data_IF_540441922202
#
_entry.id   IF_540441922202
#
_cell.length_a   1.000
_cell.length_b   1.000
_cell.length_c   1.000
_cell.angle_alpha   90.00
_cell.angle_beta   90.00
_cell.angle_gamma   90.00
#
_symmetry.space_group_name_H-M   'P 1'
#
loop_
_entity.id
_entity.type
_entity.pdbx_description
1 polymer ?
#
# COMPACT_ATOMS: atom_id res chain seq x y z
N UNK A 1 -15.43 -16.82 -18.96
CA UNK A 1 -16.48 -16.43 -18.29
C UNK A 1 -17.55 -17.35 -18.67
N UNK A 2 -18.57 -17.63 -17.44
CA UNK A 2 -20.03 -18.54 -17.81
C UNK A 2 -21.20 -17.75 -17.46
N UNK A 3 -21.85 -18.15 -18.48
CA UNK A 3 -22.78 -17.53 -18.52
C UNK A 3 -23.92 -17.45 -17.15
N UNK A 4 -24.65 -16.27 -16.61
CA UNK A 4 -24.65 -16.05 -15.34
C UNK A 4 -24.00 -15.72 -14.55
N UNK A 5 -22.71 -15.68 -15.29
CA UNK A 5 -21.48 -14.37 -14.44
C UNK A 5 -21.96 -12.93 -14.84
N UNK A 6 -21.33 -11.87 -14.06
CA UNK A 6 -21.51 -10.68 -14.50
C UNK A 6 -19.64 -10.11 -14.17
N UNK A 7 -19.74 -8.92 -15.16
CA UNK A 7 -18.48 -8.68 -15.83
C UNK A 7 -18.25 -6.87 -14.44
N UNK A 8 -17.50 -6.92 -13.65
CA UNK A 8 -17.28 -5.69 -12.67
C UNK A 8 -16.25 -4.99 -12.87
N UNK A 9 -16.10 -3.57 -13.59
CA UNK A 9 -15.24 -2.97 -14.15
C UNK A 9 -15.58 -1.17 -13.11
N UNK A 10 -14.19 -0.91 -12.66
CA UNK A 10 -14.11 -0.08 -12.05
C UNK A 10 -12.66 1.17 -12.75
N UNK A 11 -13.10 2.04 -13.22
CA UNK A 11 -11.66 3.00 -13.93
C UNK A 11 -12.01 4.08 -13.08
N UNK A 12 -10.61 4.77 -13.25
CA UNK A 12 -10.38 5.79 -12.06
C UNK A 12 -8.30 6.57 -12.64
N UNK A 13 -8.53 7.49 -12.10
CA UNK A 13 -7.23 8.13 -11.92
C UNK A 13 -6.68 8.87 -11.05
N UNK A 14 -5.11 9.06 -11.31
CA UNK A 14 -5.28 9.37 -9.77
C UNK A 14 -4.34 10.78 -9.46
N UNK A 15 -4.72 11.35 -10.68
CA UNK A 15 -4.95 12.55 -11.15
C UNK A 15 -5.88 13.49 -11.84
N UNK A 16 -6.15 14.57 -11.80
CA UNK A 16 -7.52 15.30 -12.65
C UNK A 16 -6.99 16.08 -13.81
N UNK A 17 -7.07 15.84 -15.34
CA UNK A 17 -6.45 15.92 -16.34
C UNK A 17 -7.30 15.79 -17.28
N UNK A 18 -6.63 16.05 -18.61
CA UNK A 18 -7.61 16.26 -19.71
C UNK A 18 -8.04 14.69 -20.11
N UNK A 19 -6.77 13.51 -19.59
CA UNK A 19 -7.08 12.48 -19.97
C UNK A 19 -8.58 11.63 -19.35
N UNK A 20 -9.18 11.59 -20.20
CA UNK A 20 -11.07 10.96 -19.72
C UNK A 20 -11.01 9.59 -20.63
N UNK A 21 -10.18 8.47 -20.30
CA UNK A 21 -10.06 7.53 -20.81
C UNK A 21 -11.52 6.34 -21.06
N UNK A 22 -12.14 5.94 -21.98
CA UNK A 22 -13.52 4.98 -21.97
C UNK A 22 -13.24 3.59 -21.85
N UNK A 23 -14.41 3.12 -21.21
CA UNK A 23 -13.99 1.51 -21.59
C UNK A 23 -14.27 0.83 -22.96
N UNK A 24 -13.89 0.21 -23.54
CA UNK A 24 -14.45 -0.97 -24.13
C UNK A 24 -14.84 -2.19 -24.20
N UNK A 25 -15.68 -2.58 -24.34
CA UNK A 25 -15.90 -4.44 -23.67
C UNK A 25 -16.49 -5.01 -24.65
N UNK A 26 -16.17 -6.62 -25.46
CA UNK A 26 -16.08 -7.00 -25.92
C UNK A 26 -16.47 -8.62 -25.49
N UNK A 27 -16.93 -9.39 -26.65
CA UNK A 27 -17.21 -10.72 -26.06
C UNK A 27 -18.72 -11.70 -26.69
N UNK A 28 -18.94 -12.42 -26.38
CA UNK A 28 -20.07 -13.55 -26.98
C UNK A 28 -21.35 -13.05 -26.21
N UNK A 29 -22.59 -12.98 -27.19
CA UNK A 29 -23.78 -12.50 -26.35
C UNK A 29 -23.66 -10.92 -26.21
N UNK A 30 -23.11 -10.41 -26.22
CA UNK A 30 -22.91 -8.59 -26.66
C UNK A 30 -23.73 -8.45 -28.23
N UNK A 31 -24.09 -7.34 -27.64
CA UNK A 31 -24.93 -6.46 -28.77
C UNK A 31 -24.04 -5.49 -28.88
N UNK A 32 -23.89 -4.58 -30.19
CA UNK A 32 -23.03 -3.58 -30.59
C UNK A 32 -24.27 -2.17 -30.63
N UNK A 33 -24.27 -1.38 -29.73
CA UNK A 33 -25.33 -0.84 -29.07
C UNK A 33 -24.50 1.12 -29.47
N UNK A 34 -23.44 1.07 -29.88
CA UNK A 34 -22.75 2.38 -30.29
C UNK A 34 -21.86 2.43 -32.06
N UNK A 35 -21.36 3.29 -31.95
CA UNK A 35 -20.68 3.16 -33.28
C UNK A 35 -18.74 3.04 -32.70
N UNK A 36 -18.37 2.28 -33.30
CA UNK A 36 -16.83 1.53 -32.92
C UNK A 36 -16.12 2.74 -33.24
N UNK A 37 -15.59 3.83 -32.32
CA UNK A 37 -14.26 4.33 -32.40
C UNK A 37 -13.14 4.13 -33.19
N UNK A 38 -12.79 5.31 -33.90
CA UNK A 38 -11.52 4.67 -35.27
C UNK A 38 -10.73 4.38 -34.05
N UNK A 39 -9.65 3.34 -34.40
CA UNK A 39 -8.39 2.51 -33.56
C UNK A 39 -9.13 1.57 -32.53
N UNK A 40 -10.18 1.67 -32.74
CA UNK A 40 -10.92 0.02 -32.36
C UNK A 40 -11.01 -0.93 -32.74
N UNK A 41 -10.25 -2.01 -32.70
CA UNK A 41 -10.61 -3.32 -33.52
C UNK A 41 -10.99 -4.08 -32.34
N UNK A 42 -12.67 -5.00 -33.32
CA UNK A 42 -13.17 -6.00 -32.15
C UNK A 42 -12.78 -7.30 -33.33
N UNK A 43 -12.86 -8.61 -32.17
CA UNK A 43 -12.90 -9.70 -33.37
C UNK A 43 -13.62 -9.81 -34.10
N UNK A 44 -13.59 -10.38 -35.17
CA UNK A 44 -15.19 -11.02 -36.08
C UNK A 44 -16.29 -11.78 -35.46
N UNK A 45 -17.39 -11.55 -35.40
CA UNK A 45 -18.59 -12.05 -34.93
C UNK A 45 -19.09 -11.79 -33.26
N UNK A 46 -18.06 -10.55 -32.83
CA UNK A 46 -18.11 -9.74 -31.69
C UNK A 46 -18.94 -8.80 -31.57
N UNK A 47 -19.88 -8.94 -30.62
CA UNK A 47 -20.46 -7.18 -30.43
C UNK A 47 -19.21 -6.63 -29.08
N UNK A 48 -19.83 -5.16 -29.01
CA UNK A 48 -19.36 -4.41 -27.92
C UNK A 48 -20.18 -3.08 -27.74
N UNK A 49 -19.48 -2.89 -26.30
CA UNK A 49 -20.40 -1.70 -25.64
C UNK A 49 -19.29 -0.89 -24.79
N UNK A 50 -19.43 0.40 -24.93
CA UNK A 50 -18.40 1.16 -25.02
C UNK A 50 -19.44 1.88 -23.38
N UNK A 51 -18.42 1.86 -22.28
CA UNK A 51 -18.47 2.62 -21.35
C UNK A 51 -18.02 4.05 -20.85
N UNK A 52 -18.69 4.91 -21.14
CA UNK A 52 -18.25 6.75 -21.03
C UNK A 52 -17.99 6.76 -19.58
N UNK A 53 -16.93 7.54 -19.82
CA UNK A 53 -16.24 8.14 -18.60
C UNK A 53 -16.53 9.31 -18.53
N UNK A 54 -17.16 9.69 -17.35
CA UNK A 54 -17.79 10.94 -16.47
C UNK A 54 -16.62 10.78 -15.20
N UNK A 55 -15.59 11.84 -15.64
CA UNK A 55 -15.19 12.82 -14.20
C UNK A 55 -15.66 12.76 -13.23
N UNK A 56 -15.71 12.22 -12.06
CA UNK A 56 -16.06 11.79 -10.33
C UNK A 56 -15.53 13.69 -10.01
N UNK A 57 -16.22 13.82 -8.60
CA UNK A 57 -14.42 14.07 -7.47
C UNK A 57 -13.86 12.80 -7.13
N UNK A 58 -12.61 13.89 -6.21
CA UNK A 58 -12.07 13.15 -5.81
C UNK A 58 -12.12 12.01 -4.78
N UNK A 59 -12.24 11.02 -4.89
CA UNK A 59 -12.48 10.13 -3.25
C UNK A 59 -11.36 9.35 -2.38
N UNK A 60 -11.53 9.30 -1.40
CA UNK A 60 -10.47 8.82 -0.34
C UNK A 60 -10.50 7.63 -0.10
N UNK A 61 -9.38 6.33 -0.33
CA UNK A 61 -9.10 5.31 -0.09
C UNK A 61 -8.76 5.12 0.99
N UNK A 62 -8.91 4.31 2.41
CA UNK A 62 -8.15 4.20 3.11
C UNK A 62 -7.35 3.24 3.76
N UNK A 63 -6.81 2.27 3.08
CA UNK A 63 -5.92 0.78 3.43
C UNK A 63 -4.76 1.49 2.21
N UNK A 64 -4.38 2.27 1.60
CA UNK A 64 -3.07 2.63 0.93
C UNK A 64 -3.46 4.35 1.01
N UNK A 65 -3.37 5.02 1.77
CA UNK A 65 -3.90 6.35 1.61
C UNK A 65 -3.72 7.05 0.88
N UNK A 66 -4.88 7.32 -0.24
CA UNK A 66 -4.89 7.77 -1.60
C UNK A 66 -6.53 8.56 -1.44
N UNK A 67 -5.83 9.43 -2.97
CA UNK A 67 -7.02 10.33 -3.51
C UNK A 67 -7.35 9.73 -4.98
N UNK A 68 -8.67 9.16 -5.35
CA UNK A 68 -8.58 8.91 -6.85
C UNK A 68 -10.20 9.45 -7.29
N UNK A 69 -9.62 9.74 -8.59
CA UNK A 69 -11.04 10.35 -9.42
C UNK A 69 -11.47 9.11 -10.14
N UNK A 70 -12.66 9.04 -9.93
CA UNK A 70 -13.46 7.66 -10.52
C UNK A 70 -14.05 8.04 -11.88
N UNK A 71 -13.61 6.96 -12.92
CA UNK A 71 -14.30 7.68 -14.34
C UNK A 71 -15.44 6.75 -14.69
N UNK A 72 -15.48 5.81 -14.01
CA UNK A 72 -16.82 4.26 -14.81
C UNK A 72 -16.62 3.67 -13.50
N UNK A 73 -18.05 3.17 -13.62
CA UNK A 73 -18.37 1.72 -12.89
C UNK A 73 -19.16 1.08 -13.89
N UNK A 74 -19.05 -0.19 -14.37
CA UNK A 74 -20.01 -0.67 -14.93
C UNK A 74 -19.72 -2.27 -14.20
N UNK A 75 -21.21 -2.53 -14.52
CA UNK A 75 -21.49 -4.02 -14.10
C UNK A 75 -22.35 -5.13 -15.45
N UNK A 76 -21.71 -5.65 -16.10
CA UNK A 76 -22.16 -6.38 -17.45
C UNK A 76 -22.49 -7.92 -17.35
N UNK A 77 -23.52 -8.34 -17.64
CA UNK A 77 -23.99 -9.55 -17.38
C UNK A 77 -23.41 -10.41 -18.42
N UNK A 78 -22.79 -11.79 -18.41
CA UNK A 78 -22.73 -12.53 -19.39
C UNK A 78 -23.84 -13.50 -19.16
N UNK A 79 -24.04 -12.97 -20.58
CA UNK A 79 -25.67 -13.99 -21.36
C UNK A 79 -25.01 -15.22 -21.91
N UNK A 80 -23.66 -15.61 -22.12
CA UNK A 80 -22.97 -16.11 -23.15
C UNK A 80 -22.07 -16.56 -22.83
N UNK A 81 -21.48 -18.45 -22.31
CA UNK A 81 -20.24 -18.73 -21.86
C UNK A 81 -18.80 -18.44 -23.17
N UNK A 82 -17.51 -17.67 -22.69
CA UNK A 82 -16.78 -17.52 -23.45
C UNK A 82 -15.57 -16.44 -22.84
N UNK A 83 -14.94 -16.07 -23.85
CA UNK A 83 -13.34 -14.97 -23.42
C UNK A 83 -14.18 -13.96 -23.98
N UNK A 84 -14.27 -12.93 -22.52
CA UNK A 84 -14.30 -11.57 -22.95
C UNK A 84 -13.19 -10.71 -22.98
N UNK A 85 -13.31 -9.25 -23.42
CA UNK A 85 -11.93 -8.62 -23.54
C UNK A 85 -12.43 -7.15 -23.45
N UNK A 86 -11.28 -6.42 -22.57
CA UNK A 86 -12.06 -5.46 -21.70
C UNK A 86 -10.40 -4.45 -22.52
N UNK A 87 -10.69 -3.28 -23.33
CA UNK A 87 -9.76 -2.50 -23.45
C UNK A 87 -10.46 -1.06 -22.97
N UNK A 88 -8.88 -0.30 -22.44
CA UNK A 88 -8.84 1.13 -22.07
C UNK A 88 -8.40 2.23 -23.31
N UNK A 89 -9.34 3.37 -23.59
CA UNK A 89 -8.88 4.22 -24.44
C UNK A 89 -9.04 5.43 -24.10
N UNK A 90 -7.74 6.56 -24.60
CA UNK A 90 -8.38 8.05 -25.13
C UNK A 90 -7.51 7.99 -25.73
N UNK A 91 -7.69 8.74 -27.05
CA UNK A 91 -6.84 8.93 -28.42
C UNK A 91 -6.07 10.70 -28.73
N UNK A 92 -6.72 11.45 -27.57
CA UNK A 92 -6.50 12.42 -27.92
C UNK A 92 -5.68 12.98 -26.56
N UNK A 93 -5.31 11.76 -24.98
CA UNK A 93 -4.73 12.55 -24.81
C UNK A 93 -3.84 11.24 -24.00
N UNK A 94 -2.97 11.26 -23.15
CA UNK A 94 -2.30 10.46 -22.36
C UNK A 94 -2.18 10.31 -20.93
N UNK A 95 -2.50 9.22 -20.17
CA UNK A 95 -1.70 9.65 -19.01
C UNK A 95 -2.38 7.95 -18.19
N UNK A 96 -2.22 8.36 -17.04
CA UNK A 96 -2.05 7.06 -15.84
C UNK A 96 -3.56 6.64 -15.64
N UNK A 97 -3.98 5.05 -15.70
CA UNK A 97 -4.99 5.08 -15.33
C UNK A 97 -5.33 3.63 -13.87
N UNK A 98 -6.25 3.27 -13.49
CA UNK A 98 -6.34 1.83 -12.78
C UNK A 98 -7.51 1.20 -13.04
N UNK A 99 -7.57 0.27 -13.41
CA UNK A 99 -8.57 -0.39 -13.94
C UNK A 99 -8.93 -1.32 -12.72
N UNK A 100 -9.81 -1.41 -12.02
CA UNK A 100 -10.26 -2.64 -11.42
C UNK A 100 -11.39 -3.66 -11.78
N UNK A 101 -10.88 -4.94 -11.69
CA UNK A 101 -11.59 -6.38 -12.52
C UNK A 101 -12.10 -6.82 -11.25
N UNK A 102 -13.73 -7.61 -11.56
CA UNK A 102 -14.04 -8.54 -10.76
C UNK A 102 -14.95 -7.53 -9.12
N UNK A 103 -15.19 -9.12 -8.12
CA UNK A 103 -15.89 -8.65 -7.34
C UNK A 103 -14.78 -9.13 -5.44
N UNK A 104 -14.52 -9.73 -6.06
CA UNK A 104 -13.81 -10.12 -4.65
C UNK A 104 -12.36 -10.46 -4.72
N UNK A 105 -11.61 -9.47 -4.12
CA UNK A 105 -10.08 -9.37 -3.70
C UNK A 105 -9.62 -10.30 -2.94
N UNK A 106 -8.74 -11.36 -3.61
CA UNK A 106 -7.78 -12.54 -3.23
C UNK A 106 -6.61 -12.13 -2.94
N UNK A 107 -5.94 -12.27 -2.00
CA UNK A 107 -4.56 -11.99 -1.54
C UNK A 107 -3.49 -13.21 -1.10
N UNK A 108 -2.73 -13.84 -2.30
CA UNK A 108 -2.00 -14.73 -1.95
C UNK A 108 -0.70 -14.27 -0.58
N UNK A 109 -0.19 -14.95 0.27
CA UNK A 109 0.68 -14.64 1.02
C UNK A 109 2.03 -13.85 0.19
N UNK A 110 2.25 -14.26 -0.74
CA UNK A 110 3.62 -13.52 -1.91
C UNK A 110 2.68 -12.05 -1.87
N UNK A 111 1.92 -11.72 -2.09
CA UNK A 111 1.31 -10.60 -2.93
C UNK A 111 0.73 -9.60 -1.15
N UNK A 112 1.08 -10.38 -0.24
CA UNK A 112 0.85 -9.27 1.02
C UNK A 112 1.81 -9.72 1.65
N UNK A 113 3.00 -10.21 1.43
CA UNK A 113 4.45 -10.01 2.03
C UNK A 113 4.78 -8.12 1.05
N UNK A 114 4.08 -8.39 0.33
CA UNK A 114 4.93 -7.55 -1.25
C UNK A 114 3.95 -6.33 -1.18
N UNK A 115 3.03 -6.05 -0.32
CA UNK A 115 2.52 -4.91 0.19
C UNK A 115 2.89 -3.85 0.09
N UNK A 116 4.23 -3.67 0.94
CA UNK A 116 4.88 -2.38 1.27
C UNK A 116 5.40 -1.67 0.30
N UNK A 117 5.55 -2.91 -1.13
CA UNK A 117 6.47 -2.31 -2.06
C UNK A 117 5.07 -1.89 -3.22
N UNK A 118 4.72 -2.28 -3.61
CA UNK A 118 3.16 -2.44 -4.23
C UNK A 118 2.62 -1.17 -3.66
N UNK A 119 2.00 -0.71 -2.40
CA UNK A 119 1.80 0.98 -1.96
C UNK A 119 2.96 1.82 -2.57
N UNK A 120 4.43 1.69 -2.17
CA UNK A 120 4.90 2.31 -3.18
C UNK A 120 4.71 2.61 -4.34
N UNK A 121 4.64 1.42 -4.75
CA UNK A 121 4.66 2.07 -6.41
C UNK A 121 3.27 2.86 -6.85
N UNK A 122 2.29 1.91 -6.15
CA UNK A 122 1.05 2.84 -6.35
C UNK A 122 1.06 4.62 -5.98
N UNK A 123 2.10 4.65 -5.18
CA UNK A 123 2.33 6.75 -4.50
C UNK A 123 3.19 7.25 -6.11
N UNK A 124 4.33 6.24 -6.48
CA UNK A 124 4.95 6.80 -7.55
C UNK A 124 3.71 7.05 -9.12
N UNK A 125 3.21 6.23 -9.20
CA UNK A 125 1.99 5.87 -10.10
C UNK A 125 1.24 7.15 -9.91
N UNK A 126 1.26 7.68 -8.62
CA UNK A 126 0.19 8.86 -8.15
C UNK A 126 0.80 10.30 -8.61
N UNK A 127 2.12 9.88 -8.81
CA UNK A 127 3.10 10.94 -9.22
C UNK A 127 3.67 11.61 -8.30
N UNK A 128 4.17 10.91 -7.09
CA UNK A 128 4.83 11.22 -6.05
C UNK A 128 6.32 11.13 -6.63
N UNK A 129 7.50 11.91 -5.96
CA UNK A 129 9.04 11.19 -6.13
C UNK A 129 8.98 10.23 -5.11
N UNK A 130 9.75 9.30 -5.11
CA UNK A 130 10.58 8.04 -4.38
C UNK A 130 11.23 8.87 -3.04
N UNK A 131 11.81 9.90 -2.90
CA UNK A 131 12.51 10.51 -2.35
C UNK A 131 11.29 11.09 -1.21
N UNK A 132 10.06 11.32 -1.69
CA UNK A 132 8.95 12.15 -1.11
C UNK A 132 8.67 10.89 0.11
N UNK A 133 8.01 9.98 -0.88
CA UNK A 133 7.64 8.55 -0.54
C UNK A 133 8.14 7.99 0.63
N UNK A 134 9.35 8.22 0.79
CA UNK A 134 10.33 7.74 1.76
C UNK A 134 11.12 8.56 2.94
N UNK A 135 10.77 10.11 2.79
CA UNK A 135 11.20 10.72 3.68
C UNK A 135 10.50 10.86 4.53
N UNK A 136 9.54 10.26 5.19
CA UNK A 136 8.80 10.47 6.84
C UNK A 136 9.98 9.52 7.38
N UNK A 137 9.99 8.50 6.56
CA UNK A 137 10.87 6.73 6.88
C UNK A 137 11.56 7.54 7.47
N UNK A 138 12.48 7.85 6.73
CA UNK A 138 13.67 7.93 6.60
C UNK A 138 13.88 9.15 7.57
N UNK A 139 13.44 10.75 7.58
CA UNK A 139 13.56 11.64 8.50
C UNK A 139 13.44 10.85 10.03
N UNK A 140 12.08 9.71 10.49
CA UNK A 140 12.19 9.09 11.76
C UNK A 140 13.39 8.54 11.97
N UNK A 141 14.13 7.83 11.46
CA UNK A 141 14.79 7.15 11.67
C UNK A 141 16.35 7.91 12.04
N UNK A 142 16.87 8.90 11.27
CA UNK A 142 17.44 10.16 11.54
C UNK A 142 17.55 10.78 12.53
N UNK A 143 16.57 11.24 12.57
CA UNK A 143 16.46 12.08 14.19
C UNK A 143 16.05 11.55 15.11
N UNK A 144 15.30 10.37 14.88
CA UNK A 144 15.46 9.32 15.96
C UNK A 144 16.73 8.80 16.69
N UNK A 145 17.71 8.73 15.98
CA UNK A 145 19.28 7.81 16.00
C UNK A 145 20.04 9.23 16.55
N UNK A 146 19.94 10.41 15.85
CA UNK A 146 20.45 11.56 16.49
C UNK A 146 20.17 11.77 18.02
N UNK A 147 18.67 12.03 18.33
CA UNK A 147 17.87 11.83 19.23
C UNK A 147 18.48 10.92 21.03
N UNK A 148 18.40 9.55 20.27
CA UNK A 148 19.28 8.62 21.17
C UNK A 148 20.51 8.70 21.25
N UNK A 149 21.46 8.95 20.91
CA UNK A 149 23.04 9.81 20.92
C UNK A 149 23.00 10.73 21.65
N UNK A 150 21.99 11.31 21.49
CA UNK A 150 22.65 13.07 21.88
C UNK A 150 21.89 12.94 23.65
N UNK A 151 20.78 11.84 23.91
CA UNK A 151 20.64 11.40 25.41
C UNK A 151 21.11 10.99 25.82
N UNK A 152 21.97 11.42 27.27
CA UNK A 152 22.34 10.56 28.19
C UNK A 152 22.03 9.25 28.52
N UNK A 153 20.77 8.75 28.77
CA UNK A 153 20.02 7.97 29.65
C UNK A 153 20.10 6.94 27.92
N UNK A 154 19.85 6.87 27.02
CA UNK A 154 19.63 6.49 25.78
C UNK A 154 21.31 5.95 24.68
N UNK A 155 22.28 6.73 24.85
CA UNK A 155 23.41 6.63 24.51
C UNK A 155 24.28 5.11 24.60
N UNK A 156 24.00 5.06 26.02
CA UNK A 156 24.72 3.42 25.88
C UNK A 156 24.27 2.35 25.31
N UNK A 157 22.70 2.48 25.49
CA UNK A 157 21.95 1.31 24.46
C UNK A 157 22.50 1.03 23.08
N UNK A 158 22.71 2.39 22.86
CA UNK A 158 23.13 2.58 20.86
C UNK A 158 24.81 1.70 20.82
N UNK A 159 25.37 1.85 21.93
CA UNK A 159 26.92 0.98 22.33
C UNK A 159 27.19 -0.13 21.83
N UNK A 160 25.99 -1.20 21.96
CA UNK A 160 25.83 -2.34 22.07
C UNK A 160 25.27 -2.88 20.70
N UNK A 161 25.81 -4.05 20.03
CA UNK A 161 24.42 -4.55 18.41
C UNK A 161 23.40 -4.69 18.63
N UNK A 162 22.90 -5.43 20.66
CA UNK A 162 21.62 -5.95 20.34
C UNK A 162 20.67 -4.14 20.65
N UNK A 163 21.42 -2.99 21.15
CA UNK A 163 20.41 -2.09 21.40
C UNK A 163 20.20 -1.50 20.85
N UNK A 164 21.58 -0.93 19.70
CA UNK A 164 21.25 -0.48 18.43
C UNK A 164 20.64 -0.96 17.23
N UNK A 165 20.26 -2.30 17.44
CA UNK A 165 19.43 -3.04 15.88
C UNK A 165 18.15 -2.92 16.76
N UNK A 166 17.75 -2.91 17.87
CA UNK A 166 16.39 -2.59 18.42
C UNK A 166 16.10 -1.23 18.36
N UNK A 167 16.95 -0.21 18.35
CA UNK A 167 16.70 1.10 18.67
C UNK A 167 16.48 1.41 16.61
N UNK A 168 17.12 1.02 16.15
CA UNK A 168 16.82 0.83 14.43
C UNK A 168 15.38 0.17 14.09
N UNK A 169 15.23 -0.85 14.67
CA UNK A 169 13.57 -1.87 14.13
C UNK A 169 12.44 -0.63 14.99
N UNK A 170 12.78 -0.44 15.94
CA UNK A 170 11.69 0.40 16.59
C UNK A 170 11.25 1.55 15.79
N UNK A 171 12.49 2.69 15.23
CA UNK A 171 12.45 3.65 14.43
C UNK A 171 12.07 2.98 13.29
N UNK A 172 12.23 2.11 12.67
CA UNK A 172 11.64 1.96 11.46
C UNK A 172 10.17 1.07 11.37
N UNK A 173 9.68 0.99 12.37
CA UNK A 173 8.49 1.10 12.87
C UNK A 173 7.38 2.19 13.40
N UNK A 174 7.60 3.22 14.16
CA UNK A 174 7.36 3.80 14.14
C UNK A 174 7.09 4.76 13.02
N UNK A 175 8.30 5.97 11.84
CA UNK A 175 8.23 5.71 10.90
C UNK A 175 7.84 5.23 10.10
N UNK A 176 7.52 4.21 10.15
CA UNK A 176 6.42 3.21 8.89
C UNK A 176 4.86 4.17 9.25
N UNK A 177 4.06 3.88 10.33
CA UNK A 177 3.04 4.91 10.74
C UNK A 177 2.97 6.35 10.91
N UNK A 178 4.02 7.04 10.87
CA UNK A 178 4.38 8.12 10.50
C UNK A 178 4.41 8.42 9.03
N UNK A 179 4.75 7.43 7.90
CA UNK A 179 4.89 7.69 6.62
C UNK A 179 3.14 7.79 6.23
N UNK A 180 2.45 6.45 6.89
CA UNK A 180 1.00 6.52 6.78
C UNK A 180 0.15 7.81 6.79
N UNK A 181 0.22 7.97 7.99
CA UNK A 181 0.02 9.69 8.13
C UNK A 181 0.28 10.68 7.55
N UNK A 182 1.40 10.68 6.96
CA UNK A 182 2.04 11.93 6.00
C UNK A 182 1.09 11.39 4.94
N UNK A 183 0.85 10.32 4.62
CA UNK A 183 0.26 9.90 3.58
C UNK A 183 -0.94 10.54 3.20
N UNK A 184 -1.92 9.87 4.30
CA UNK A 184 -3.07 10.16 4.53
C UNK A 184 -3.44 12.20 4.71
N UNK A 185 -2.79 13.11 5.09
CA UNK A 185 -2.53 14.38 5.09
C UNK A 185 -2.22 14.54 3.53
N UNK A 186 -1.66 14.13 3.06
CA UNK A 186 -1.03 14.64 1.18
C UNK A 186 -2.76 14.40 0.73
N UNK A 187 -3.18 12.91 0.89
CA UNK A 187 -5.02 12.29 0.13
C UNK A 187 -5.70 13.46 0.28
N UNK A 188 -5.73 13.98 1.63
CA UNK A 188 -6.74 14.86 1.79
C UNK A 188 -6.56 16.33 1.46
N UNK A 189 -5.33 16.23 0.64
CA UNK A 189 -5.44 17.67 -0.21
C UNK A 189 -6.27 17.48 -1.45
N UNK A 190 -6.83 16.28 -1.68
CA UNK A 190 -7.88 15.94 -2.94
C UNK A 190 -9.47 15.72 -2.49
N UNK A 191 -9.28 14.95 -1.43
CA UNK A 191 -10.68 14.12 -0.50
C UNK A 191 -10.39 14.34 0.69
N UNK A 192 -11.15 14.36 1.47
CA UNK A 192 -11.68 14.41 3.02
C UNK A 192 -12.82 13.38 3.13
N UNK A 193 -12.98 12.32 3.90
CA UNK A 193 -13.23 11.20 4.13
C UNK A 193 -13.52 11.03 5.61
N UNK A 194 -14.85 10.47 6.29
CA UNK A 194 -14.49 9.75 7.94
C UNK A 194 -14.00 8.58 8.01
N UNK A 195 -13.67 8.13 6.70
CA UNK A 195 -12.97 6.70 6.27
C UNK A 195 -11.76 6.57 6.92
N UNK A 196 -10.94 8.02 6.52
CA UNK A 196 -9.47 7.97 7.21
C UNK A 196 -9.27 7.78 8.72
N UNK A 197 -10.37 7.77 9.91
CA UNK A 197 -10.16 7.23 10.99
C UNK A 197 -9.33 5.51 11.10
N UNK A 198 -9.88 5.31 10.02
CA UNK A 198 -9.54 3.37 9.32
C UNK A 198 -8.23 3.80 9.60
N UNK A 199 -7.68 4.20 8.42
CA UNK A 199 -6.23 4.77 8.27
C UNK A 199 -5.55 5.46 9.75
N UNK A 200 -6.33 5.95 10.08
CA UNK A 200 -5.25 6.66 11.70
C UNK A 200 -5.44 5.67 12.90
N UNK A 201 -6.24 4.24 12.94
CA UNK A 201 -5.93 2.95 13.69
C UNK A 201 -4.86 2.44 13.22
N UNK A 202 -4.90 2.13 12.04
CA UNK A 202 -3.78 1.02 10.73
C UNK A 202 -3.02 1.83 11.17
N UNK A 203 -2.25 3.27 11.11
CA UNK A 203 -1.33 4.02 11.12
C UNK A 203 -0.63 4.26 12.32
N UNK A 204 -1.68 3.97 13.85
CA UNK A 204 -1.09 3.62 15.02
C UNK A 204 -0.85 2.58 15.72
N UNK A 205 -0.67 1.36 14.55
CA UNK A 205 -0.79 -0.01 15.52
C UNK A 205 1.43 -0.19 15.32
N UNK A 206 1.64 0.19 14.22
CA UNK A 206 3.42 0.46 13.77
C UNK A 206 3.99 1.44 14.97
N UNK A 207 3.29 2.46 15.49
CA UNK A 207 3.75 3.35 16.24
C UNK A 207 4.15 2.41 17.80
N UNK A 208 2.55 2.27 17.91
CA UNK A 208 2.44 1.51 19.48
C UNK A 208 3.65 -0.18 19.48
N UNK A 209 3.38 -0.75 17.79
CA UNK A 209 4.58 -1.35 18.52
C UNK A 209 6.39 -0.91 18.60
N UNK A 210 6.12 -0.20 17.80
CA UNK A 210 7.51 0.16 17.93
C UNK A 210 8.32 0.93 18.99
N UNK A 211 7.62 1.67 19.58
CA UNK A 211 7.64 1.78 21.64
C UNK A 211 7.68 1.06 22.69
N UNK A 212 7.31 -0.52 21.44
CA UNK A 212 7.24 -1.12 22.69
C UNK A 212 8.48 -2.24 22.69
N UNK A 213 8.78 -2.24 21.44
CA UNK A 213 9.82 -2.63 20.44
C UNK A 213 11.43 -1.86 21.26
N UNK A 214 11.10 -0.53 21.27
CA UNK A 214 12.06 0.55 22.23
C UNK A 214 12.22 0.10 23.98
N UNK A 215 10.74 -0.30 23.99
CA UNK A 215 11.37 -0.71 26.26
C UNK A 215 12.09 -1.76 25.76
N UNK A 216 12.36 -2.49 24.95
CA UNK A 216 13.32 -3.76 25.25
C UNK A 216 14.62 -3.66 24.72
N UNK A 217 14.88 -2.23 24.61
CA UNK A 217 16.49 -1.63 24.53
C UNK A 217 17.11 -1.59 25.67
N UNK A 218 16.12 -1.32 27.03
CA UNK A 218 17.00 -0.55 28.30
C UNK A 218 17.03 -1.92 29.14
N UNK A 219 16.59 -3.34 28.79
CA UNK A 219 16.80 -4.20 29.63
C UNK A 219 18.21 -4.82 29.61
N UNK A 220 18.70 -4.88 30.97
CA UNK A 220 19.92 -5.08 31.54
C UNK A 220 20.18 -6.57 31.78
N UNK A 221 20.67 -7.18 30.99
CA UNK A 221 20.86 -8.62 31.16
C UNK A 221 20.10 -9.74 30.30
N UNK A 222 21.20 -10.82 30.95
CA UNK A 222 20.83 -12.14 29.72
C UNK A 222 19.36 -12.13 29.31
N UNK A 223 19.03 -12.44 27.34
CA UNK A 223 17.83 -12.51 27.52
C UNK A 223 17.25 -13.87 27.85
N UNK A 224 16.23 -14.02 28.16
CA UNK A 224 15.31 -14.77 28.62
C UNK A 224 14.40 -15.49 27.51
N UNK A 225 13.97 -16.49 27.72
CA UNK A 225 13.28 -17.34 26.71
C UNK A 225 11.80 -16.82 26.35
N UNK A 226 11.68 -15.68 27.62
CA UNK A 226 10.33 -15.44 26.87
C UNK A 226 10.58 -13.95 26.72
N UNK A 227 11.65 -13.26 26.53
CA UNK A 227 12.30 -12.05 25.85
C UNK A 227 12.21 -12.50 24.48
N UNK A 228 13.00 -13.75 24.07
CA UNK A 228 13.18 -13.92 22.71
C UNK A 228 11.89 -14.07 21.63
N UNK A 229 10.52 -15.01 22.73
CA UNK A 229 9.15 -15.12 22.39
C UNK A 229 8.49 -13.40 22.55
N UNK A 230 8.70 -12.93 23.11
CA UNK A 230 7.88 -11.64 22.60
C UNK A 230 8.74 -10.80 21.69
N UNK A 231 9.93 -10.67 21.33
CA UNK A 231 10.22 -10.14 19.95
C UNK A 231 9.93 -11.11 19.02
N UNK A 232 10.10 -12.25 18.88
CA UNK A 232 9.33 -13.40 17.62
C UNK A 232 8.02 -12.85 17.36
N UNK A 233 7.41 -12.74 18.58
CA UNK A 233 5.42 -11.98 18.82
C UNK A 233 5.46 -11.03 17.99
N UNK A 234 6.35 -9.81 18.44
CA UNK A 234 6.29 -8.69 17.83
C UNK A 234 6.89 -8.35 16.44
N UNK A 235 7.94 -9.13 15.55
CA UNK A 235 8.26 -9.30 14.58
C UNK A 235 7.26 -9.78 13.46
N UNK A 236 6.48 -10.91 14.28
CA UNK A 236 5.40 -11.49 13.46
C UNK A 236 4.07 -10.54 13.01
N UNK A 237 4.01 -9.71 14.05
CA UNK A 237 2.52 -8.68 14.43
C UNK A 237 3.45 -7.30 13.33
N UNK A 238 4.41 -6.95 13.19
CA UNK A 238 5.14 -6.11 12.52
C UNK A 238 5.22 -6.56 10.82
N UNK A 239 5.16 -8.08 10.48
CA UNK A 239 4.76 -8.82 9.13
C UNK A 239 3.10 -8.79 8.78
N UNK A 240 2.02 -8.88 9.79
CA UNK A 240 1.18 -8.60 9.87
C UNK A 240 0.36 -6.99 9.02
N UNK A 241 1.17 -6.25 10.08
CA UNK A 241 0.58 -4.84 10.17
C UNK A 241 1.80 -3.90 8.79
N UNK A 242 2.79 -4.51 8.22
CA UNK A 242 4.17 -4.04 7.70
C UNK A 242 4.83 -3.14 8.22
N UNK A 243 4.47 -3.24 9.45
CA UNK A 243 5.21 -2.31 10.80
C UNK A 243 6.69 -2.07 10.24
N UNK A 244 7.84 -1.27 10.08
CA UNK A 244 8.77 -1.36 9.47
C UNK A 244 9.45 -2.09 7.60
N UNK A 245 8.08 -2.19 7.27
CA UNK A 245 8.33 -2.83 6.09
C UNK A 245 8.20 -4.37 6.18
N UNK A 246 9.45 -5.02 5.34
CA UNK A 246 10.09 -6.25 5.67
C UNK A 246 11.33 -5.86 6.91
N UNK A 247 12.03 -5.03 6.63
CA UNK A 247 13.39 -4.84 7.00
C UNK A 247 13.21 -4.37 8.53
N UNK A 248 12.50 -4.23 9.43
CA UNK A 248 12.17 -4.06 10.53
C UNK A 248 11.83 -4.96 10.89
N UNK A 249 10.66 -6.20 10.63
CA UNK A 249 10.42 -7.35 11.57
C UNK A 249 11.96 -8.37 11.34
N UNK A 250 12.06 -8.38 10.44
CA UNK A 250 14.07 -9.12 10.05
C UNK A 250 14.65 -8.46 11.01
N UNK A 251 15.13 -7.54 11.33
CA UNK A 251 16.03 -6.63 12.11
C UNK A 251 15.70 -7.43 13.56
N UNK A 252 14.42 -7.35 14.04
CA UNK A 252 13.97 -7.73 15.05
C UNK A 252 14.10 -9.33 15.36
N UNK A 253 14.25 -9.79 14.54
CA UNK A 253 14.11 -11.42 14.46
C UNK A 253 15.86 -11.88 14.42
N UNK A 254 16.64 -11.04 14.00
CA UNK A 254 18.13 -11.35 14.21
C UNK A 254 18.64 -10.40 15.61
N UNK A 255 17.66 -9.78 15.92
CA UNK A 255 17.98 -8.97 17.59
C UNK A 255 17.73 -9.79 18.37
N UNK A 256 16.69 -11.24 18.15
CA UNK A 256 16.06 -12.00 18.98
C UNK A 256 16.83 -13.34 19.17
N UNK A 257 18.13 -13.54 18.44
CA UNK A 257 18.84 -14.78 17.88
C UNK A 257 20.25 -14.64 18.41
N UNK A 258 20.84 -13.33 18.71
CA UNK A 258 21.95 -12.76 19.28
C UNK A 258 22.39 -13.64 20.57
N UNK A 259 23.71 -13.62 20.70
CA UNK A 259 23.83 -14.68 22.02
C UNK A 259 23.95 -13.16 23.32
N UNK A 260 23.91 -13.94 24.52
CA UNK A 260 23.25 -13.18 25.94
C UNK A 260 24.12 -12.23 26.29
N UNK A 261 25.47 -12.76 25.65
CA UNK A 261 26.58 -11.76 26.16
C UNK A 261 27.06 -10.55 25.19
N UNK A 262 27.31 -9.43 25.90
CA UNK A 262 27.59 -7.74 25.12
C UNK A 262 28.33 -7.86 24.30
N UNK A 263 27.83 -7.65 23.02
CA UNK A 263 28.64 -7.52 21.49
C UNK A 263 28.84 -5.83 21.66
N UNK A 264 29.82 -5.33 21.79
CA UNK A 264 30.18 -4.24 21.68
C UNK A 264 30.17 -3.83 20.06
N UNK A 265 29.76 -2.14 20.01
CA UNK A 265 29.92 -2.09 18.33
C UNK A 265 30.90 -0.49 18.28
#
# INVERSE_FOLDING_TARGET
>A
MNRGERIKLDLFTPVKSEFNPNIVVTGPGIKSTDVLPEGVEIPEGMGFIIIESKLGEAEYEPFTPASYYYLSDAIIPVTETGTYYVGVFDFDNEGKYGLAIGYVEKFSISEWIGIPISVTRIRIWEGQNLLVVLAPLFFTVIIGLIALYMNQKTKNNLKTLFGFLMSFAGLLYIGSGISVFYQMINAFTKAFSESALITAVFASIPIVLGITIFGYTSKVGPRTVQTKLSLLLLSGLGLIFWAGMILGPAVVIISAMLPSKKINL
#
